data_IF_457338592001
#
_entry.id   IF_457338592001
#
_cell.length_a   1.000
_cell.length_b   1.000
_cell.length_c   1.000
_cell.angle_alpha   90.00
_cell.angle_beta   90.00
_cell.angle_gamma   90.00
#
_symmetry.space_group_name_H-M   'P 1'
#
loop_
_entity.id
_entity.type
_entity.pdbx_description
1 polymer ?
#
# COMPACT_ATOMS: atom_id res chain seq x y z
N UNK A 1 13.79 -21.22 -18.83
CA UNK A 1 14.32 -20.19 -18.70
C UNK A 1 13.93 -19.31 -18.10
N UNK A 2 14.23 -18.38 -16.70
CA UNK A 2 14.42 -18.39 -15.61
C UNK A 2 14.72 -16.60 -16.24
N UNK A 3 14.07 -15.91 -16.93
CA UNK A 3 14.54 -14.50 -17.48
C UNK A 3 14.91 -13.67 -16.70
N UNK A 4 16.27 -13.61 -16.50
CA UNK A 4 17.07 -12.68 -15.94
C UNK A 4 16.18 -11.02 -15.72
N UNK A 5 16.08 -10.61 -14.50
CA UNK A 5 15.48 -9.61 -14.37
C UNK A 5 16.02 -8.54 -14.70
N UNK A 6 16.14 -7.72 -16.63
CA UNK A 6 16.90 -7.07 -17.43
C UNK A 6 16.80 -5.73 -16.49
N UNK A 7 17.84 -4.67 -16.81
CA UNK A 7 17.61 -2.86 -16.21
C UNK A 7 16.15 -2.56 -16.60
N UNK A 8 15.69 -3.16 -17.98
CA UNK A 8 14.72 -2.71 -18.52
C UNK A 8 12.99 -3.24 -17.79
N UNK A 9 13.39 -3.92 -17.28
CA UNK A 9 12.62 -4.36 -16.05
C UNK A 9 12.04 -3.10 -14.73
N UNK A 10 13.54 -3.62 -13.89
CA UNK A 10 13.51 -2.44 -13.06
C UNK A 10 12.85 -1.12 -13.45
N UNK A 11 13.54 -0.47 -14.39
CA UNK A 11 12.96 0.49 -14.94
C UNK A 11 11.65 1.15 -15.32
N UNK A 12 10.93 -0.63 -15.51
CA UNK A 12 9.75 -0.20 -16.16
C UNK A 12 9.00 -0.38 -14.68
N UNK A 13 9.44 -0.82 -13.51
CA UNK A 13 8.73 -1.24 -12.31
C UNK A 13 8.48 0.13 -11.58
N UNK A 14 10.07 1.14 -11.52
CA UNK A 14 10.50 2.45 -10.89
C UNK A 14 9.69 3.34 -11.85
N UNK A 15 9.06 3.01 -12.92
CA UNK A 15 8.02 4.10 -14.09
C UNK A 15 6.63 3.57 -13.43
N UNK A 16 6.59 2.41 -13.42
CA UNK A 16 4.97 2.00 -12.44
C UNK A 16 4.75 2.81 -10.99
N UNK A 17 5.86 2.21 -10.64
CA UNK A 17 6.12 2.86 -9.24
C UNK A 17 5.34 5.34 -9.22
N UNK A 18 6.74 5.38 -9.66
CA UNK A 18 6.39 6.83 -9.86
C UNK A 18 4.85 7.42 -10.39
N UNK A 19 4.27 6.59 -11.40
CA UNK A 19 3.16 6.98 -12.31
C UNK A 19 2.31 6.55 -10.69
N UNK A 20 1.82 5.87 -9.91
CA UNK A 20 1.30 5.53 -8.68
C UNK A 20 1.33 6.70 -8.11
N UNK A 21 2.75 7.20 -7.37
CA UNK A 21 2.58 7.80 -6.65
C UNK A 21 2.19 9.37 -7.14
N UNK A 22 2.88 9.88 -8.30
CA UNK A 22 2.11 10.84 -8.94
C UNK A 22 0.79 11.10 -8.90
N UNK A 23 0.51 10.11 -9.19
CA UNK A 23 -1.45 10.03 -8.87
C UNK A 23 -1.56 10.49 -7.58
N UNK A 24 -1.29 10.37 -6.72
CA UNK A 24 -1.26 10.92 -4.90
C UNK A 24 -1.20 12.27 -5.31
N UNK A 25 -0.51 13.22 -5.99
CA UNK A 25 -0.87 14.45 -6.19
C UNK A 25 -1.57 14.97 -6.94
N UNK A 26 -2.58 14.90 -7.70
CA UNK A 26 -3.70 14.44 -8.61
C UNK A 26 -5.01 14.41 -7.92
N UNK A 27 -6.30 15.28 -8.39
CA UNK A 27 -7.76 15.21 -7.70
C UNK A 27 -8.32 14.18 -8.67
N UNK A 28 -7.79 13.28 -9.26
CA UNK A 28 -8.59 11.91 -9.53
C UNK A 28 -8.89 10.71 -8.43
N UNK A 29 -10.16 10.46 -8.37
CA UNK A 29 -10.61 9.62 -7.11
C UNK A 29 -9.89 8.73 -6.35
N UNK A 30 -8.83 8.86 -5.21
CA UNK A 30 -7.51 8.10 -4.65
C UNK A 30 -8.12 6.43 -4.60
N UNK A 31 -9.61 6.27 -4.21
CA UNK A 31 -10.21 4.84 -4.57
C UNK A 31 -9.91 4.03 -5.21
N UNK A 32 -9.54 4.85 -6.83
CA UNK A 32 -9.30 4.07 -7.96
C UNK A 32 -8.18 4.04 -8.47
N UNK A 33 -7.09 4.38 -7.62
CA UNK A 33 -5.64 4.88 -7.99
C UNK A 33 -4.75 4.10 -6.32
N UNK A 34 -4.57 5.14 -5.15
CA UNK A 34 -3.68 4.57 -4.71
C UNK A 34 -4.26 3.55 -3.32
N UNK A 35 -5.03 3.99 -2.86
CA UNK A 35 -5.89 3.52 -1.69
C UNK A 35 -6.87 2.44 -1.82
N UNK A 36 -7.11 2.18 -3.21
CA UNK A 36 -7.93 0.96 -3.91
C UNK A 36 -7.28 -0.43 -3.62
N UNK A 37 -7.84 -1.16 -2.60
CA UNK A 37 -7.59 -2.79 -1.89
C UNK A 37 -7.21 -3.24 -3.26
N UNK A 38 -6.59 -4.20 -2.89
CA UNK A 38 -5.67 -5.45 -4.14
C UNK A 38 -7.03 -6.76 -4.33
N UNK A 39 -7.64 -6.60 -3.29
CA UNK A 39 -9.03 -7.34 -3.47
C UNK A 39 -10.02 -7.20 -4.50
N UNK A 40 -9.95 -5.65 -5.13
CA UNK A 40 -11.42 -4.76 -5.56
C UNK A 40 -10.87 -4.99 -6.62
N UNK A 41 -12.04 -5.48 -7.37
CA UNK A 41 -12.36 -6.18 -8.99
C UNK A 41 -12.04 -5.24 -10.00
N UNK A 42 -12.02 -3.83 -9.68
CA UNK A 42 -11.62 -2.38 -10.46
C UNK A 42 -9.97 -2.14 -10.07
N UNK A 43 -9.35 -2.46 -9.23
CA UNK A 43 -8.73 -1.67 -8.72
C UNK A 43 -7.17 -1.28 -9.78
N UNK A 44 -6.94 -2.38 -10.79
CA UNK A 44 -5.87 -2.89 -11.51
C UNK A 44 -5.80 -3.23 -12.70
N UNK A 45 -6.93 -2.25 -13.61
CA UNK A 45 -6.86 -2.39 -15.74
C UNK A 45 -5.65 -2.35 -15.79
N UNK A 46 -4.65 -1.15 -14.95
CA UNK A 46 -3.34 -0.79 -15.45
C UNK A 46 -2.35 -1.44 -14.97
N UNK A 47 -2.77 -2.48 -14.05
CA UNK A 47 -1.56 -2.99 -13.52
C UNK A 47 -1.47 -4.15 -14.55
N UNK A 48 -2.29 -4.51 -15.35
CA UNK A 48 -2.25 -5.49 -16.37
C UNK A 48 -1.04 -4.96 -17.94
N UNK A 49 -0.39 -3.62 -17.79
CA UNK A 49 -0.11 -3.27 -19.12
C UNK A 49 1.18 -3.22 -18.36
N UNK A 50 1.71 -3.65 -16.93
CA UNK A 50 2.87 -3.71 -16.38
C UNK A 50 2.91 -5.35 -16.09
N UNK A 51 2.12 -6.14 -15.36
CA UNK A 51 2.60 -7.47 -15.21
C UNK A 51 1.21 -7.92 -15.73
N UNK A 52 1.72 -8.97 -16.38
CA UNK A 52 0.84 -10.24 -17.17
C UNK A 52 -0.15 -10.91 -16.50
N UNK A 53 -0.86 -10.40 -15.82
CA UNK A 53 -1.98 -11.48 -15.00
C UNK A 53 -3.02 -9.96 -14.61
N UNK A 54 -4.14 -11.42 -14.82
CA UNK A 54 -5.56 -11.16 -14.77
C UNK A 54 -6.30 -10.12 -13.17
N UNK A 55 -5.66 -10.40 -12.74
CA UNK A 55 -5.69 -9.73 -11.34
C UNK A 55 -4.47 -9.77 -9.95
N UNK A 56 -4.38 -8.95 -8.99
CA UNK A 56 -3.76 -8.87 -8.90
C UNK A 56 -2.96 -10.06 -7.70
N UNK A 57 -4.47 -10.45 -7.36
CA UNK A 57 -4.78 -11.62 -6.48
C UNK A 57 -3.63 -13.17 -7.17
N UNK A 58 -4.12 -13.12 -8.18
CA UNK A 58 -3.63 -13.96 -9.31
C UNK A 58 -2.00 -13.47 -9.29
N UNK A 59 -1.46 -12.77 -9.41
CA UNK A 59 -0.09 -12.49 -9.62
C UNK A 59 0.37 -12.44 -7.90
N UNK A 60 -0.02 -11.73 -7.04
CA UNK A 60 0.51 -11.90 -5.78
C UNK A 60 0.54 -13.39 -5.31
N UNK A 61 -0.49 -14.29 -5.85
CA UNK A 61 -0.35 -15.98 -5.39
C UNK A 61 1.02 -16.33 -5.92
N UNK A 62 0.85 -15.82 -7.89
CA UNK A 62 2.13 -16.64 -8.36
C UNK A 62 3.99 -16.36 -7.90
N UNK A 63 3.26 -15.18 -7.38
CA UNK A 63 4.78 -14.55 -7.01
C UNK A 63 5.19 -14.62 -5.11
N UNK A 64 4.52 -15.12 -4.63
CA UNK A 64 4.45 -15.44 -3.81
C UNK A 64 4.66 -13.64 -2.62
N UNK A 65 4.02 -12.41 -3.07
CA UNK A 65 3.42 -11.09 -2.71
C UNK A 65 2.84 -10.86 -2.25
N UNK A 66 1.79 -12.04 -1.63
CA UNK A 66 0.88 -11.73 -0.64
C UNK A 66 1.02 -11.74 0.82
N UNK A 67 0.47 -11.18 2.23
CA UNK A 67 0.22 -11.64 3.05
C UNK A 67 -0.65 -11.88 3.12
N UNK A 68 -0.84 -13.52 4.11
CA UNK A 68 -2.04 -14.11 4.68
C UNK A 68 -2.11 -13.69 5.78
N UNK A 69 -3.57 -13.40 6.10
CA UNK A 69 -3.70 -13.15 7.71
C UNK A 69 -4.72 -14.20 7.98
N UNK A 70 -4.45 -14.65 9.21
CA UNK A 70 -5.05 -15.90 9.80
C UNK A 70 -6.55 -15.27 10.67
N UNK A 71 -7.62 -15.15 10.82
CA UNK A 71 -8.59 -15.58 11.52
C UNK A 71 -8.08 -16.72 12.82
N UNK A 72 -7.76 -16.26 13.88
CA UNK A 72 -7.72 -17.23 15.28
C UNK A 72 -8.34 -17.37 15.48
N UNK A 73 -9.64 -17.07 15.72
CA UNK A 73 -11.36 -18.19 15.95
C UNK A 73 -11.72 -19.13 14.63
N UNK A 74 -11.65 -18.54 13.95
CA UNK A 74 -12.08 -19.37 12.83
C UNK A 74 -11.06 -20.31 11.77
N UNK A 75 -9.80 -20.03 12.07
CA UNK A 75 -8.59 -20.80 10.62
C UNK A 75 -8.97 -20.16 9.53
N UNK A 76 -9.82 -19.26 8.98
CA UNK A 76 -9.63 -18.56 7.92
C UNK A 76 -8.60 -17.97 7.60
N UNK A 77 -8.27 -18.02 5.71
CA UNK A 77 -7.32 -17.98 5.20
C UNK A 77 -7.61 -16.61 4.70
N UNK A 78 -7.42 -15.38 4.73
CA UNK A 78 -7.61 -14.36 3.41
C UNK A 78 -6.24 -13.78 3.19
N UNK A 79 -6.19 -12.47 2.32
CA UNK A 79 -5.11 -11.70 2.04
C UNK A 79 -5.31 -10.53 3.24
N UNK A 80 -3.73 -9.96 3.23
CA UNK A 80 -4.33 -8.70 3.84
C UNK A 80 -4.56 -7.49 2.92
N UNK A 81 -5.99 -6.68 2.98
CA UNK A 81 -5.95 -5.45 2.17
C UNK A 81 -4.89 -4.47 2.68
N UNK A 82 -4.30 -4.54 1.13
CA UNK A 82 -2.98 -3.50 1.49
C UNK A 82 -3.11 -3.04 -0.19
N UNK A 83 -2.64 -1.63 -0.01
CA UNK A 83 -2.44 -0.37 -0.74
C UNK A 83 -1.15 -1.18 -1.89
N UNK A 84 -1.56 -1.31 -2.87
CA UNK A 84 -0.64 -1.72 -4.08
C UNK A 84 0.85 -0.78 -4.32
N UNK A 85 0.57 0.35 -4.02
CA UNK A 85 1.89 1.12 -3.94
C UNK A 85 2.75 0.60 -2.60
N UNK A 86 2.25 -0.46 -1.58
CA UNK A 86 2.92 -1.20 -0.53
C UNK A 86 3.60 -2.42 -1.43
N UNK A 87 2.60 -2.83 -2.32
CA UNK A 87 3.53 -4.25 -2.54
C UNK A 87 4.20 -3.94 -4.26
N UNK A 88 3.93 -3.17 -4.61
CA UNK A 88 5.23 -3.01 -5.80
C UNK A 88 6.59 -3.00 -4.80
N UNK A 89 6.08 -1.93 -3.92
CA UNK A 89 7.22 -1.47 -3.13
C UNK A 89 8.31 -3.13 -2.58
N UNK A 90 7.40 -3.37 -1.74
CA UNK A 90 7.76 -5.53 -1.49
C UNK A 90 8.41 -5.81 -2.42
N UNK A 91 7.49 -5.85 -3.80
CA UNK A 91 8.03 -6.57 -4.50
C UNK A 91 9.48 -6.23 -4.83
N UNK A 92 9.55 -4.98 -5.35
CA UNK A 92 11.12 -4.29 -5.63
C UNK A 92 12.07 -5.02 -5.12
N UNK A 93 12.16 -4.88 -3.88
CA UNK A 93 12.50 -5.84 -2.93
C UNK A 93 13.15 -6.43 -2.92
N UNK A 94 12.20 -8.06 -2.92
CA UNK A 94 12.47 -9.60 -2.57
C UNK A 94 12.17 -10.58 -3.34
N UNK A 95 11.87 -9.46 -5.05
CA UNK A 95 12.12 -10.04 -5.97
C UNK A 95 13.56 -10.36 -6.82
N UNK A 96 13.62 -11.12 -7.55
CA UNK A 96 14.88 -11.42 -8.32
C UNK A 96 15.91 -12.96 -7.63
N UNK A 97 16.88 -13.39 -8.47
CA UNK A 97 18.08 -14.27 -7.81
C UNK A 97 19.30 -13.72 -6.61
N UNK A 98 19.59 -14.41 -6.09
CA UNK A 98 20.60 -13.84 -4.93
C UNK A 98 21.20 -12.54 -5.72
N UNK A 99 21.89 -13.02 -6.76
CA UNK A 99 22.95 -12.15 -7.64
C UNK A 99 22.23 -10.88 -7.85
N UNK A 100 21.25 -10.89 -8.57
CA UNK A 100 20.47 -9.35 -8.87
C UNK A 100 19.85 -9.10 -7.64
N UNK A 101 19.44 -9.41 -6.75
CA UNK A 101 19.10 -8.58 -6.10
C UNK A 101 20.38 -7.78 -5.24
N UNK A 102 21.58 -8.36 -4.75
CA UNK A 102 22.75 -8.15 -4.50
C UNK A 102 23.23 -6.82 -5.17
N UNK A 103 23.29 -7.05 -6.87
CA UNK A 103 23.46 -5.79 -7.54
C UNK A 103 22.68 -4.73 -7.84
N UNK A 104 21.51 -4.89 -7.17
CA UNK A 104 19.89 -3.53 -7.16
C UNK A 104 19.53 -2.80 -6.25
N UNK A 105 20.19 -3.99 -5.17
CA UNK A 105 19.95 -3.38 -3.79
C UNK A 105 20.06 -2.18 -3.43
N UNK A 106 21.22 -1.71 -4.03
CA UNK A 106 21.24 -0.21 -3.45
C UNK A 106 20.55 0.77 -4.20
N UNK A 107 20.29 0.18 -5.35
CA UNK A 107 19.24 1.06 -6.62
C UNK A 107 17.76 1.19 -5.84
N UNK A 108 17.44 -0.03 -5.69
CA UNK A 108 15.99 -0.74 -5.30
C UNK A 108 15.74 0.19 -3.71
N UNK A 109 16.98 0.15 -2.60
CA UNK A 109 16.70 0.88 -1.60
C UNK A 109 16.50 2.60 -2.22
N UNK A 110 17.30 3.12 -2.70
CA UNK A 110 17.65 4.44 -2.97
C UNK A 110 16.09 5.10 -3.46
N UNK A 111 15.33 4.34 -4.47
CA UNK A 111 14.27 4.66 -5.49
C UNK A 111 12.51 4.10 -4.16
N UNK A 112 13.28 3.45 -3.35
CA UNK A 112 12.05 3.46 -2.42
C UNK A 112 12.26 4.70 -1.12
N UNK A 113 13.38 4.85 -0.50
CA UNK A 113 13.33 5.92 0.15
C UNK A 113 12.95 7.56 -0.83
N UNK A 114 13.34 7.27 -1.78
CA UNK A 114 12.70 8.63 -2.51
C UNK A 114 11.45 8.76 -2.88
N UNK A 115 10.66 7.56 -3.09
CA UNK A 115 8.82 7.47 -3.15
C UNK A 115 8.80 7.76 -1.82
N UNK A 116 9.12 7.26 -0.43
CA UNK A 116 8.86 6.77 0.53
C UNK A 116 9.05 9.05 1.40
N UNK A 117 9.65 9.58 0.87
CA UNK A 117 10.29 10.65 0.93
C UNK A 117 9.25 11.66 0.32
N UNK A 118 8.92 11.50 -1.16
CA UNK A 118 7.83 12.29 -1.47
C UNK A 118 6.53 12.04 -1.06
N UNK A 119 5.91 10.73 -1.21
CA UNK A 119 4.84 10.23 -0.98
C UNK A 119 4.31 11.17 0.76
N UNK A 120 5.48 11.11 1.84
CA UNK A 120 5.15 11.38 3.06
C UNK A 120 5.25 13.41 3.04
N UNK A 121 5.71 13.59 1.74
CA UNK A 121 5.80 15.02 1.50
C UNK A 121 4.08 15.73 1.27
N UNK A 122 3.99 14.91 0.06
CA UNK A 122 2.31 14.71 -0.21
C UNK A 122 1.51 14.95 0.16
N UNK A 123 1.62 13.70 1.37
CA UNK A 123 0.36 13.66 1.93
C UNK A 123 1.16 14.43 3.69
N UNK A 124 1.25 15.36 4.31
CA UNK A 124 1.99 16.48 4.96
C UNK A 124 0.87 17.51 4.36
N UNK A 125 0.58 17.59 2.88
CA UNK A 125 0.14 19.03 2.39
C UNK A 125 -1.17 18.90 2.41
N UNK A 126 -2.31 19.89 2.68
CA UNK A 126 -3.42 20.30 3.43
C UNK A 126 -4.44 20.03 2.57
N UNK A 127 -4.34 19.47 1.50
CA UNK A 127 -5.03 19.10 0.04
C UNK A 127 -4.89 17.41 0.29
N UNK A 128 -4.21 16.75 1.10
CA UNK A 128 -4.48 15.74 1.20
C UNK A 128 -5.44 15.28 2.37
N UNK A 129 -6.16 16.09 2.78
CA UNK A 129 -7.15 15.58 3.43
C UNK A 129 -8.52 14.92 2.85
N UNK A 130 -8.42 15.46 1.40
CA UNK A 130 -9.42 14.42 0.35
C UNK A 130 -8.88 13.19 0.62
N UNK A 131 -8.03 12.46 0.82
CA UNK A 131 -7.77 10.50 0.66
C UNK A 131 -7.82 10.23 2.10
N UNK A 132 -8.36 10.94 3.09
CA UNK A 132 -9.21 10.46 4.36
C UNK A 132 -10.04 9.46 4.12
N UNK A 133 -11.32 10.20 3.45
CA UNK A 133 -12.48 9.34 3.35
C UNK A 133 -12.07 8.11 3.05
N UNK A 134 -11.69 7.99 1.26
CA UNK A 134 -11.42 6.74 0.48
C UNK A 134 -10.56 6.11 1.26
N UNK A 135 -9.51 6.65 1.73
CA UNK A 135 -8.62 5.38 2.53
C UNK A 135 -9.73 4.67 4.21
N UNK A 136 -10.28 5.26 4.40
CA UNK A 136 -11.30 4.64 5.58
C UNK A 136 -12.02 3.64 4.69
N UNK A 137 -12.99 3.68 3.95
CA UNK A 137 -13.80 2.98 2.86
C UNK A 137 -13.40 1.99 2.08
N UNK A 138 -11.87 2.47 1.77
CA UNK A 138 -11.38 1.20 1.19
C UNK A 138 -11.01 0.07 1.93
N UNK A 139 -10.09 0.45 3.13
CA UNK A 139 -9.82 -0.27 4.32
C UNK A 139 -10.83 -0.57 5.30
N UNK A 140 -12.15 -0.38 5.34
CA UNK A 140 -13.45 -0.65 5.96
C UNK A 140 -12.94 -0.06 7.54
N UNK A 141 -12.75 0.60 7.81
CA UNK A 141 -12.62 1.65 8.81
C UNK A 141 -13.39 1.91 9.70
N UNK A 142 -14.55 2.34 8.77
CA UNK A 142 -15.61 3.27 9.89
C UNK A 142 -16.23 2.88 11.15
N UNK A 143 -15.91 0.91 11.17
CA UNK A 143 -16.63 0.98 12.73
C UNK A 143 -15.28 1.27 13.83
N UNK A 144 -14.27 0.96 13.36
CA UNK A 144 -13.04 1.05 14.26
C UNK A 144 -13.22 2.95 14.69
N UNK A 145 -13.33 3.84 13.33
CA UNK A 145 -13.25 5.39 13.76
C UNK A 145 -13.94 5.63 15.08
N UNK A 146 -14.82 4.73 15.85
CA UNK A 146 -15.41 4.85 17.18
C UNK A 146 -14.54 4.99 18.72
N UNK A 147 -13.31 3.78 17.74
CA UNK A 147 -12.34 3.63 19.06
C UNK A 147 -11.05 4.88 18.84
N UNK A 148 -10.83 5.29 17.92
CA UNK A 148 -10.21 6.73 18.33
C UNK A 148 -10.57 7.73 18.85
N UNK A 149 -9.32 8.86 19.22
CA UNK A 149 -9.77 10.20 19.91
C UNK A 149 -10.25 11.01 19.26
N UNK A 150 -9.86 11.08 17.99
CA UNK A 150 -10.44 12.12 17.45
C UNK A 150 -11.07 11.20 16.25
N UNK A 151 -12.86 10.61 15.85
CA UNK A 151 -13.36 10.11 15.34
C UNK A 151 -14.23 10.84 13.77
N UNK A 152 -13.91 12.10 13.80
CA UNK A 152 -13.96 12.98 12.85
C UNK A 152 -13.74 13.01 11.64
N UNK A 153 -13.33 12.53 10.57
CA UNK A 153 -12.35 12.89 9.51
C UNK A 153 -12.14 14.25 9.17
N UNK A 154 -13.03 15.24 9.32
CA UNK A 154 -12.83 16.59 8.68
C UNK A 154 -11.94 17.16 9.52
N UNK A 155 -11.80 16.81 10.99
CA UNK A 155 -10.90 17.64 11.97
C UNK A 155 -9.58 17.26 11.51
N UNK A 156 -8.90 16.22 10.92
CA UNK A 156 -7.91 16.34 10.46
C UNK A 156 -6.92 17.47 9.53
N UNK A 157 -5.28 17.79 9.58
CA UNK A 157 -5.45 19.07 8.91
C UNK A 157 -4.60 18.55 7.24
N UNK A 158 -4.49 17.35 7.42
CA UNK A 158 -3.91 16.51 6.79
C UNK A 158 -4.02 14.87 6.67
N UNK A 159 -3.53 14.23 5.80
CA UNK A 159 -3.50 12.89 5.44
C UNK A 159 -2.85 11.99 6.72
N UNK A 160 -1.12 12.59 6.29
CA UNK A 160 -0.26 12.11 7.78
C UNK A 160 -0.82 12.36 9.42
N UNK A 161 -1.49 13.60 9.68
CA UNK A 161 -2.43 13.53 11.11
C UNK A 161 -3.40 12.40 11.21
N UNK A 162 -3.89 12.27 10.24
CA UNK A 162 -5.16 11.07 10.44
C UNK A 162 -4.49 9.46 10.56
N UNK A 163 -3.05 9.91 9.62
CA UNK A 163 -2.55 8.21 9.65
C UNK A 163 -1.93 7.99 10.80
N UNK A 164 -1.53 8.84 11.76
CA UNK A 164 -0.79 8.73 13.17
C UNK A 164 -2.14 8.71 14.16
N UNK A 165 -3.02 8.66 13.17
CA UNK A 165 -4.36 9.20 15.21
C UNK A 165 -4.17 8.63 16.08
N UNK A 166 -4.55 9.17 17.13
CA UNK A 166 -4.67 8.45 18.19
C UNK A 166 -5.46 7.53 18.69
N UNK A 167 -5.56 6.28 19.37
CA UNK A 167 -6.35 5.73 20.02
C UNK A 167 -6.74 5.80 21.10
N UNK A 168 -7.98 5.86 21.43
CA UNK A 168 -8.54 6.46 23.21
C UNK A 168 -7.85 5.13 24.03
N UNK A 169 -7.48 5.73 25.22
CA UNK A 169 -6.87 5.00 25.94
C UNK A 169 -7.71 3.37 26.61
N UNK A 170 -8.90 3.89 26.75
CA UNK A 170 -9.85 2.85 27.33
C UNK A 170 -10.43 1.79 25.91
N UNK A 171 -10.07 1.98 24.50
CA UNK A 171 -10.30 1.21 23.48
C UNK A 171 -9.33 -0.15 23.31
N UNK A 172 -8.55 -0.44 23.54
CA UNK A 172 -7.62 -1.21 23.86
C UNK A 172 -7.00 -1.64 25.64
N UNK A 173 -7.66 -2.58 26.16
CA UNK A 173 -7.25 -2.41 27.36
C UNK A 173 -6.46 -3.42 27.66
N UNK A 174 -5.26 -3.60 28.06
CA UNK A 174 -4.04 -4.55 28.31
C UNK A 174 -4.66 -5.96 29.15
N UNK A 175 -4.03 -6.84 28.48
CA UNK A 175 -4.75 -8.54 29.01
C UNK A 175 -4.15 -8.87 30.58
N UNK A 176 -3.23 -8.26 30.96
CA UNK A 176 -2.62 -9.03 32.29
C UNK A 176 -1.51 -7.58 32.45
N UNK A 177 -1.68 -6.72 33.34
CA UNK A 177 -0.78 -5.95 34.30
C UNK A 177 0.65 -6.72 34.29
N UNK A 178 1.32 -6.20 34.01
CA UNK A 178 2.80 -6.94 33.80
C UNK A 178 3.51 -6.83 34.94
#
# INVERSE_FOLDING_TARGET
>A
MTDKLSDAHFDATAAALDQITNQAATPEDPKNTLHSPSDHEKSHSWLKRIFPYDSLEAMESAWHMGNYVIDRKTGQKSFEPMSIYVRVGMHALYYGSEQEKALHWKRTIKLLEEQSKKMGKQYDDPASVDHIVPFIESFNLQESMSEMKEPNPAKYKNFNEFFSREIREDARPIDEPG
#
